data_IF_567670067215
#
_entry.id   IF_567670067215
#
_cell.length_a   1.000
_cell.length_b   1.000
_cell.length_c   1.000
_cell.angle_alpha   90.00
_cell.angle_beta   90.00
_cell.angle_gamma   90.00
#
_symmetry.space_group_name_H-M   'P 1'
#
loop_
_entity.id
_entity.type
_entity.pdbx_description
1 polymer ?
#
# COMPACT_ATOMS: atom_id res chain seq x y z
N UNK A 1 -14.73 7.48 -19.56
CA UNK A 1 -16.38 6.28 -18.77
C UNK A 1 -15.51 5.51 -17.95
N UNK A 2 -14.62 5.73 -17.05
CA UNK A 2 -13.54 4.98 -16.33
C UNK A 2 -14.64 4.10 -15.09
N UNK A 3 -15.70 4.78 -14.77
CA UNK A 3 -16.67 4.26 -13.89
C UNK A 3 -17.97 2.82 -14.03
N UNK A 4 -18.02 3.33 -15.11
CA UNK A 4 -18.63 2.45 -16.17
C UNK A 4 -17.64 1.08 -16.43
N UNK A 5 -16.51 1.55 -16.71
CA UNK A 5 -15.79 0.01 -16.38
C UNK A 5 -15.53 -1.11 -15.77
N UNK A 6 -15.27 -0.16 -14.13
CA UNK A 6 -15.66 -0.51 -12.75
C UNK A 6 -17.16 -1.27 -12.61
N UNK A 7 -17.92 -0.55 -13.30
CA UNK A 7 -19.10 -0.98 -12.65
C UNK A 7 -19.21 -2.26 -13.34
N UNK A 8 -18.97 -2.46 -14.80
CA UNK A 8 -19.26 -3.64 -15.80
C UNK A 8 -18.52 -4.75 -15.01
N UNK A 9 -17.17 -4.50 -15.32
CA UNK A 9 -16.40 -5.62 -14.68
C UNK A 9 -16.45 -6.01 -13.12
N UNK A 10 -16.81 -5.58 -12.27
CA UNK A 10 -17.76 -5.62 -11.08
C UNK A 10 -19.10 -6.24 -10.94
N UNK A 11 -20.11 -5.84 -11.64
CA UNK A 11 -21.31 -6.67 -12.26
C UNK A 11 -21.05 -8.00 -12.72
N UNK A 12 -20.53 -8.10 -14.01
CA UNK A 12 -19.66 -8.93 -14.94
C UNK A 12 -19.04 -10.43 -14.05
N UNK A 13 -18.41 -9.67 -13.07
CA UNK A 13 -17.92 -10.79 -12.26
C UNK A 13 -18.51 -10.94 -10.83
N UNK A 14 -19.29 -10.84 -10.27
CA UNK A 14 -19.94 -10.85 -9.40
C UNK A 14 -20.27 -12.54 -8.97
N UNK A 15 -20.31 -13.57 -9.84
CA UNK A 15 -20.57 -15.28 -9.91
C UNK A 15 -19.96 -15.40 -9.36
N UNK A 16 -18.71 -15.15 -9.15
CA UNK A 16 -16.86 -15.28 -8.90
C UNK A 16 -16.70 -14.97 -7.24
N UNK A 17 -18.05 -13.60 -7.30
CA UNK A 17 -18.04 -13.53 -5.44
C UNK A 17 -17.28 -11.60 -5.63
N UNK A 18 -17.85 -11.28 -4.73
CA UNK A 18 -17.53 -9.72 -5.07
C UNK A 18 -16.27 -9.15 -3.88
N UNK A 19 -15.65 -10.06 -3.49
CA UNK A 19 -14.13 -10.00 -2.93
C UNK A 19 -13.46 -10.91 -3.57
N UNK A 20 -11.97 -10.74 -3.03
CA UNK A 20 -10.95 -11.57 -3.09
C UNK A 20 -9.38 -11.57 -4.35
N UNK A 21 -9.87 -12.02 -5.38
CA UNK A 21 -8.71 -12.20 -6.35
C UNK A 21 -9.12 -11.71 -7.66
N UNK A 22 -10.85 -11.45 -7.41
CA UNK A 22 -11.93 -10.73 -8.86
C UNK A 22 -11.62 -9.20 -8.30
N UNK A 23 -11.75 -9.15 -6.86
CA UNK A 23 -11.39 -7.29 -7.15
C UNK A 23 -10.20 -6.40 -6.85
N UNK A 24 -8.83 -7.55 -6.67
CA UNK A 24 -7.68 -7.23 -6.53
C UNK A 24 -6.75 -7.07 -8.47
N UNK A 25 -8.39 -8.01 -9.12
CA UNK A 25 -7.88 -8.07 -10.85
C UNK A 25 -8.43 -6.35 -11.05
N UNK A 26 -9.69 -6.22 -10.83
CA UNK A 26 -10.12 -4.84 -10.85
C UNK A 26 -9.45 -3.90 -10.36
N UNK A 27 -9.40 -3.75 -8.89
CA UNK A 27 -8.35 -2.82 -9.00
C UNK A 27 -7.13 -2.23 -8.84
N UNK A 28 -6.35 -3.20 -9.87
CA UNK A 28 -5.17 -3.23 -10.74
C UNK A 28 -5.37 -2.47 -12.04
N UNK A 29 -7.13 -2.76 -12.42
CA UNK A 29 -7.20 -2.38 -13.93
C UNK A 29 -7.92 -1.07 -13.44
N UNK A 30 -8.62 -0.42 -12.35
CA UNK A 30 -9.20 0.89 -11.77
C UNK A 30 -7.58 1.70 -11.88
N UNK A 31 -6.46 1.45 -10.97
CA UNK A 31 -5.55 2.22 -11.15
C UNK A 31 -4.45 2.65 -12.14
N UNK A 32 -4.54 1.57 -13.05
CA UNK A 32 -4.15 1.65 -14.97
C UNK A 32 -5.12 2.53 -15.51
N UNK A 33 -6.02 2.74 -15.62
CA UNK A 33 -7.02 3.43 -15.96
C UNK A 33 -6.99 5.04 -15.33
N UNK A 34 -7.06 5.22 -14.48
CA UNK A 34 -6.75 6.88 -13.71
C UNK A 34 -5.69 7.20 -13.79
N UNK A 35 -4.29 6.45 -13.84
CA UNK A 35 -2.91 6.89 -14.15
C UNK A 35 -3.26 7.06 -15.60
N UNK A 36 -3.31 6.87 -16.83
CA UNK A 36 -3.92 6.43 -18.42
C UNK A 36 -4.74 7.80 -18.15
N UNK A 37 -6.02 8.23 -17.72
CA UNK A 37 -6.93 8.96 -18.02
C UNK A 37 -6.06 10.20 -17.36
N UNK A 38 -5.10 10.08 -15.74
CA UNK A 38 -4.40 11.69 -15.79
C UNK A 38 -3.04 11.95 -16.96
N UNK A 39 -2.53 11.15 -17.48
CA UNK A 39 -1.97 10.97 -18.78
C UNK A 39 -2.06 11.89 -19.84
N UNK A 40 -3.68 11.61 -20.36
CA UNK A 40 -3.68 11.56 -21.50
C UNK A 40 -5.12 13.35 -21.30
N UNK A 41 -4.87 13.88 -20.00
CA UNK A 41 -5.55 15.01 -19.76
C UNK A 41 -4.43 16.08 -19.10
N UNK A 42 -3.19 15.20 -18.92
CA UNK A 42 -1.76 15.96 -18.39
C UNK A 42 -2.03 16.85 -16.90
N UNK A 43 -2.85 16.04 -16.39
CA UNK A 43 -3.18 16.36 -15.00
C UNK A 43 -2.81 15.07 -13.91
N UNK A 44 -2.05 15.28 -12.89
CA UNK A 44 -1.59 14.23 -11.97
C UNK A 44 -3.28 13.89 -10.86
N UNK A 45 -3.23 12.03 -10.81
CA UNK A 45 -4.37 11.57 -10.53
C UNK A 45 -5.02 12.12 -9.50
N UNK A 46 -4.46 12.68 -8.54
CA UNK A 46 -5.86 13.40 -7.04
C UNK A 46 -6.14 14.40 -7.95
N UNK A 47 -6.01 15.53 -9.20
CA UNK A 47 -6.92 15.93 -9.44
C UNK A 47 -8.29 15.30 -10.27
N UNK A 48 -8.01 14.23 -10.57
CA UNK A 48 -9.04 13.59 -11.28
C UNK A 48 -10.29 13.34 -9.71
N UNK A 49 -9.48 13.17 -8.54
CA UNK A 49 -10.23 12.38 -7.54
C UNK A 49 -11.09 13.99 -6.59
N UNK A 50 -10.72 14.72 -7.41
CA UNK A 50 -11.57 16.11 -6.39
C UNK A 50 -10.64 17.23 -6.45
N UNK A 51 -9.46 16.98 -6.48
CA UNK A 51 -8.16 18.41 -6.65
C UNK A 51 -7.45 17.98 -4.95
N UNK A 52 -6.72 18.72 -4.74
CA UNK A 52 -5.53 18.12 -3.21
C UNK A 52 -6.40 19.99 -2.40
N UNK A 53 -7.04 18.83 -1.09
CA UNK A 53 -7.35 19.85 0.17
C UNK A 53 -5.76 20.14 0.97
N UNK A 54 -4.72 19.18 1.07
CA UNK A 54 -3.41 19.53 1.33
C UNK A 54 -2.19 19.49 0.78
N UNK A 55 -1.05 20.01 0.77
CA UNK A 55 0.06 19.80 0.01
C UNK A 55 1.20 19.00 0.37
N UNK A 56 1.01 18.71 1.88
CA UNK A 56 2.21 18.41 2.70
C UNK A 56 1.17 17.02 3.52
N UNK A 57 1.88 15.67 3.42
CA UNK A 57 1.59 14.53 3.80
C UNK A 57 1.83 13.66 5.42
N UNK A 58 1.83 13.42 6.30
CA UNK A 58 2.85 12.69 7.33
C UNK A 58 2.55 11.33 6.62
N UNK A 59 3.35 10.57 6.90
CA UNK A 59 3.96 9.22 6.30
C UNK A 59 4.45 8.27 7.48
N UNK A 60 3.72 7.25 7.58
CA UNK A 60 3.98 6.63 7.97
C UNK A 60 5.14 5.62 7.84
N UNK A 61 6.17 5.05 8.49
CA UNK A 61 6.86 3.98 7.69
C UNK A 61 6.28 2.37 8.48
N UNK A 62 6.48 1.59 7.45
CA UNK A 62 6.09 -0.03 8.29
C UNK A 62 7.65 -0.72 7.18
N UNK A 63 7.64 -1.95 7.76
CA UNK A 63 8.56 -2.96 7.44
C UNK A 63 10.11 -2.76 7.18
N UNK A 64 10.31 -1.77 8.36
CA UNK A 64 11.77 -1.43 9.03
C UNK A 64 12.11 -2.42 9.82
N UNK A 65 11.61 -3.82 10.28
CA UNK A 65 11.88 -4.28 11.68
C UNK A 65 11.91 -5.52 10.97
N UNK A 66 12.60 -5.70 9.92
CA UNK A 66 13.04 -6.98 9.24
C UNK A 66 14.72 -7.77 9.50
N UNK A 67 15.31 -7.27 10.47
CA UNK A 67 16.75 -7.66 10.33
C UNK A 67 16.71 -7.88 11.90
N UNK A 68 18.14 -8.69 11.83
CA UNK A 68 18.85 -8.84 13.08
C UNK A 68 18.17 -9.45 14.22
N UNK A 69 18.30 -10.01 14.94
CA UNK A 69 17.77 -10.88 16.61
C UNK A 69 16.22 -10.89 16.67
N UNK A 70 15.97 -9.71 16.13
CA UNK A 70 14.56 -8.97 16.63
C UNK A 70 14.42 -9.53 18.39
N UNK A 71 15.53 -8.11 18.81
CA UNK A 71 15.27 -8.26 20.26
C UNK A 71 14.77 -6.63 20.23
N UNK A 72 14.43 -6.31 21.52
CA UNK A 72 14.38 -4.52 21.94
C UNK A 72 15.81 -4.03 21.12
N UNK A 73 16.98 -4.54 21.47
CA UNK A 73 18.00 -3.57 21.27
C UNK A 73 18.12 -3.31 19.26
N UNK A 74 18.01 -4.04 18.68
CA UNK A 74 17.87 -4.41 17.21
C UNK A 74 16.43 -3.80 16.62
N UNK A 75 15.22 -3.68 17.38
CA UNK A 75 14.27 -2.68 16.89
C UNK A 75 14.38 -1.41 17.45
N UNK A 76 15.39 -1.41 18.25
CA UNK A 76 15.35 0.45 18.82
C UNK A 76 16.52 1.02 17.82
N UNK A 77 17.10 0.55 17.55
CA UNK A 77 18.63 0.53 16.62
C UNK A 77 17.87 0.70 15.01
N UNK A 78 17.22 -0.01 14.53
CA UNK A 78 15.73 0.18 13.06
C UNK A 78 15.63 1.33 13.36
N UNK A 79 14.76 1.69 14.56
CA UNK A 79 13.69 2.52 14.67
C UNK A 79 14.40 4.10 14.76
N UNK A 80 15.81 3.88 15.13
CA UNK A 80 16.38 5.09 15.27
C UNK A 80 16.75 5.52 13.16
N UNK A 81 16.99 4.47 12.93
CA UNK A 81 17.45 4.72 11.68
C UNK A 81 16.22 5.66 10.69
N UNK A 82 15.10 4.88 11.00
CA UNK A 82 13.49 5.27 10.44
C UNK A 82 13.40 6.72 10.55
N UNK A 83 13.91 7.18 12.00
CA UNK A 83 13.81 8.49 12.52
C UNK A 83 14.63 9.42 11.75
N UNK A 84 15.94 8.88 11.85
CA UNK A 84 16.97 10.02 10.61
C UNK A 84 16.52 10.19 9.39
N UNK A 85 15.97 9.22 8.98
CA UNK A 85 14.86 9.44 7.50
C UNK A 85 14.13 10.21 7.25
N UNK A 86 13.82 10.93 8.80
CA UNK A 86 12.28 11.85 8.60
C UNK A 86 11.31 11.54 8.83
N UNK A 87 10.70 10.53 9.18
CA UNK A 87 9.24 9.71 9.29
C UNK A 87 9.56 10.00 11.40
N UNK A 88 8.21 10.42 10.93
CA UNK A 88 7.98 10.57 12.36
C UNK A 88 6.56 9.95 13.06
N UNK A 89 6.10 9.01 12.44
CA UNK A 89 5.34 7.70 12.36
C UNK A 89 5.98 6.13 12.04
N UNK A 90 6.07 5.08 13.08
CA UNK A 90 6.30 4.03 12.56
C UNK A 90 5.12 3.08 13.36
N UNK A 91 5.28 1.80 12.34
CA UNK A 91 4.55 0.72 12.29
C UNK A 91 5.74 -0.66 12.48
N UNK A 92 5.18 -1.33 13.52
CA UNK A 92 5.96 -2.66 13.54
C UNK A 92 5.32 -3.53 14.37
N UNK A 93 5.58 -4.70 13.70
CA UNK A 93 5.13 -6.22 14.53
C UNK A 93 6.55 -6.80 15.17
N UNK A 94 6.52 -6.99 16.13
CA UNK A 94 7.39 -7.33 17.38
C UNK A 94 7.58 -8.71 16.82
N UNK A 95 6.46 -9.24 16.52
CA UNK A 95 6.63 -11.22 16.31
C UNK A 95 6.82 -11.47 14.81
N UNK A 96 7.04 -10.63 13.91
CA UNK A 96 7.52 -10.57 12.61
C UNK A 96 8.02 -11.65 12.00
N UNK A 97 9.12 -11.85 12.55
CA UNK A 97 10.18 -13.39 12.76
C UNK A 97 9.60 -14.44 13.16
N UNK A 98 8.66 -14.60 13.64
CA UNK A 98 7.55 -16.10 14.03
C UNK A 98 6.51 -16.56 13.50
N UNK A 99 5.74 -15.12 12.32
CA UNK A 99 4.82 -15.39 11.87
C UNK A 99 4.98 -16.39 10.63
N UNK A 100 4.18 -17.20 10.91
CA UNK A 100 4.13 -18.81 10.09
C UNK A 100 4.55 -18.35 8.77
N UNK A 101 4.15 -17.72 7.80
CA UNK A 101 4.22 -17.42 6.81
C UNK A 101 5.55 -17.07 6.23
N UNK A 102 6.49 -16.76 6.94
CA UNK A 102 7.94 -16.39 6.85
C UNK A 102 8.60 -17.79 7.49
N UNK A 103 9.17 -18.61 7.44
CA UNK A 103 9.72 -19.50 7.63
C UNK A 103 11.07 -19.06 8.67
N UNK A 104 11.79 -20.12 9.26
CA UNK A 104 12.76 -20.12 10.27
C UNK A 104 13.98 -19.46 8.73
N UNK A 105 13.62 -19.01 8.06
CA UNK A 105 14.65 -18.53 7.02
C UNK A 105 14.80 -16.73 6.79
N UNK A 106 14.26 -16.50 7.90
CA UNK A 106 14.71 -14.55 7.94
C UNK A 106 15.55 -14.80 9.03
N UNK A 107 16.85 -15.45 9.52
CA UNK A 107 17.90 -15.17 9.83
C UNK A 107 19.16 -14.85 9.49
#
# INVERSE_FOLDING_TARGET
>A
RTDFIWTKLYSDLNWIGPYGASMCAISGIDMALMDLKGKVLNAPCYELLGGAYRKVFLLYANYWFTKGKHNEEDYAAQARFVKEAGFTGLKFDPFAHTNYFYGEDLA
#
